data_IF_816111656514
#
_entry.id   IF_816111656514
#
_cell.length_a   1.000
_cell.length_b   1.000
_cell.length_c   1.000
_cell.angle_alpha   90.00
_cell.angle_beta   90.00
_cell.angle_gamma   90.00
#
_symmetry.space_group_name_H-M   'P 1'
#
loop_
_entity.id
_entity.type
_entity.pdbx_description
1 polymer ?
#
# COMPACT_ATOMS: atom_id res chain seq x y z
N UNK A 1 25.89 -2.13 11.37
CA UNK A 1 24.83 -1.66 11.02
C UNK A 1 23.76 -1.31 12.21
N UNK A 2 24.03 -1.65 13.68
CA UNK A 2 23.56 -1.25 15.16
C UNK A 2 24.18 -0.40 15.61
N UNK A 3 25.87 0.23 15.13
CA UNK A 3 26.11 1.30 15.60
C UNK A 3 25.69 2.97 15.13
N UNK A 4 25.20 2.83 13.94
CA UNK A 4 24.46 3.72 13.24
C UNK A 4 23.04 4.31 13.66
N UNK A 5 22.34 3.79 14.65
CA UNK A 5 21.19 3.72 15.16
C UNK A 5 21.40 4.41 16.20
N UNK A 6 22.29 4.51 17.32
CA UNK A 6 22.74 5.06 18.38
C UNK A 6 23.04 6.83 18.31
N UNK A 7 23.39 7.21 16.93
CA UNK A 7 23.98 8.32 16.70
C UNK A 7 23.07 9.42 15.97
N UNK A 8 22.07 9.66 16.85
CA UNK A 8 21.33 10.79 15.83
C UNK A 8 19.98 10.58 15.08
N UNK A 9 19.01 9.49 15.55
CA UNK A 9 17.71 9.30 15.10
C UNK A 9 16.58 10.30 15.79
N UNK A 10 17.25 10.84 16.79
CA UNK A 10 16.24 11.81 17.45
C UNK A 10 16.43 13.11 16.96
N UNK A 11 15.34 13.68 16.21
CA UNK A 11 15.52 15.32 15.72
C UNK A 11 15.79 15.96 16.54
N UNK A 12 17.29 16.72 17.29
CA UNK A 12 17.51 18.09 17.92
C UNK A 12 16.78 19.01 18.10
N UNK A 13 15.78 18.97 17.13
CA UNK A 13 14.83 20.00 17.34
C UNK A 13 13.27 19.23 17.57
N UNK A 14 13.58 18.42 17.75
CA UNK A 14 11.98 18.04 18.08
C UNK A 14 11.24 18.04 19.52
N UNK A 15 10.47 19.00 20.24
CA UNK A 15 9.67 19.55 20.97
C UNK A 15 9.23 18.20 21.34
N UNK A 16 9.43 17.08 22.55
CA UNK A 16 8.78 16.13 22.83
C UNK A 16 7.19 16.66 23.39
N UNK A 17 7.70 18.00 24.64
CA UNK A 17 6.53 17.76 25.00
C UNK A 17 5.80 18.23 24.28
N UNK A 18 5.65 19.62 23.32
CA UNK A 18 4.35 19.91 22.29
C UNK A 18 4.01 18.94 21.49
N UNK A 19 4.66 17.76 21.07
CA UNK A 19 3.88 17.05 20.45
C UNK A 19 3.47 16.19 21.38
N UNK A 20 3.72 15.98 22.66
CA UNK A 20 2.67 15.09 23.37
C UNK A 20 0.80 15.73 23.36
N UNK A 21 1.47 16.82 24.04
CA UNK A 21 0.34 17.60 23.88
C UNK A 21 -0.72 18.16 22.99
N UNK A 22 0.13 18.05 21.56
CA UNK A 22 -0.71 18.11 20.75
C UNK A 22 -1.65 17.06 20.12
N UNK A 23 -0.60 15.84 20.89
CA UNK A 23 -1.28 13.97 20.46
C UNK A 23 -3.00 14.30 21.51
N UNK A 24 -2.18 14.37 22.47
CA UNK A 24 -3.20 14.07 23.69
C UNK A 24 -4.70 15.64 23.15
N UNK A 25 -4.26 16.36 22.41
CA UNK A 25 -5.12 17.33 22.02
C UNK A 25 -6.08 17.04 20.63
N UNK A 26 -5.47 15.95 19.50
CA UNK A 26 -5.90 15.39 19.00
C UNK A 26 -6.74 14.34 19.31
N UNK A 27 -6.38 13.10 20.54
CA UNK A 27 -7.38 12.32 21.17
C UNK A 27 -8.77 13.19 21.86
N UNK A 28 -8.57 14.31 22.24
CA UNK A 28 -9.62 14.47 22.83
C UNK A 28 -10.52 15.37 22.17
N UNK A 29 -10.16 15.86 20.48
CA UNK A 29 -11.35 16.16 19.65
C UNK A 29 -11.67 15.30 19.20
N UNK A 30 -11.27 13.71 19.03
CA UNK A 30 -12.13 12.57 18.54
C UNK A 30 -13.05 11.65 19.64
N UNK A 31 -12.23 12.17 20.81
CA UNK A 31 -13.34 11.70 21.51
C UNK A 31 -14.67 12.71 22.61
N UNK A 32 -15.02 13.89 21.25
CA UNK A 32 -15.64 15.02 21.55
C UNK A 32 -16.70 14.50 21.07
N UNK A 33 -17.89 14.19 21.30
CA UNK A 33 -19.12 13.49 20.13
C UNK A 33 -20.22 14.49 20.37
N UNK A 34 -19.96 16.10 20.68
CA UNK A 34 -21.09 16.86 20.60
C UNK A 34 -21.41 17.23 19.37
N UNK A 35 -21.34 17.27 18.11
CA UNK A 35 -21.14 17.53 16.80
C UNK A 35 -20.19 16.62 15.65
N UNK A 36 -20.40 15.47 15.64
CA UNK A 36 -20.06 14.69 14.91
C UNK A 36 -20.76 14.55 13.39
N UNK A 37 -20.49 14.24 12.84
CA UNK A 37 -21.43 13.78 11.50
C UNK A 37 -21.05 12.89 10.92
N UNK A 38 -19.99 11.64 11.10
CA UNK A 38 -19.75 10.69 10.79
C UNK A 38 -19.30 9.49 11.65
N UNK A 39 -19.25 8.58 11.44
CA UNK A 39 -18.51 7.38 11.83
C UNK A 39 -17.37 6.30 10.91
N UNK A 40 -16.17 6.32 11.92
CA UNK A 40 -15.35 5.70 11.29
C UNK A 40 -15.31 4.61 10.15
N UNK A 41 -16.62 4.10 10.44
CA UNK A 41 -16.92 2.66 9.06
C UNK A 41 -17.63 3.34 7.79
N UNK A 42 -18.18 4.47 8.09
CA UNK A 42 -18.97 5.21 6.96
C UNK A 42 -17.46 5.85 5.92
N UNK A 43 -16.38 6.42 6.70
CA UNK A 43 -15.33 6.63 5.84
C UNK A 43 -14.27 6.01 5.18
N UNK A 44 -14.38 4.52 5.93
CA UNK A 44 -13.96 3.48 5.57
C UNK A 44 -14.35 2.37 4.16
N UNK A 45 -15.94 2.57 4.75
CA UNK A 45 -16.66 2.17 3.85
C UNK A 45 -16.30 2.98 1.97
N UNK A 46 -16.47 4.38 2.57
CA UNK A 46 -16.50 5.21 1.67
C UNK A 46 -15.23 4.81 0.45
N UNK A 47 -13.85 5.06 1.39
CA UNK A 47 -12.40 4.43 0.73
C UNK A 47 -12.93 3.16 0.17
N UNK A 48 -12.91 2.19 0.21
CA UNK A 48 -13.16 0.76 -0.30
C UNK A 48 -14.06 1.21 -1.57
N UNK A 49 -15.03 1.90 -1.78
CA UNK A 49 -15.86 2.02 -2.58
C UNK A 49 -15.05 2.92 -3.93
N UNK A 50 -14.26 3.69 -3.30
CA UNK A 50 -13.58 4.48 -4.89
C UNK A 50 -12.09 3.61 -5.02
N UNK A 51 -11.45 3.39 -3.59
CA UNK A 51 -10.50 2.07 -4.10
C UNK A 51 -10.70 1.39 -5.38
N UNK A 52 -12.10 0.77 -4.85
CA UNK A 52 -13.19 -0.49 -5.64
C UNK A 52 -12.88 -0.17 -7.21
N UNK A 53 -13.80 1.28 -7.24
CA UNK A 53 -14.68 1.81 -8.47
C UNK A 53 -13.25 2.74 -9.65
N UNK A 54 -12.01 3.02 -9.08
CA UNK A 54 -11.29 3.81 -9.52
C UNK A 54 -9.64 3.56 -9.22
N UNK A 55 -9.81 2.39 -8.77
CA UNK A 55 -7.99 2.16 -8.44
C UNK A 55 -7.65 0.81 -9.05
N UNK A 56 -8.72 0.11 -10.00
CA UNK A 56 -8.74 -1.28 -10.22
C UNK A 56 -8.95 -2.22 -9.09
N UNK A 57 -9.82 -1.81 -8.83
CA UNK A 57 -10.99 -3.05 -7.99
C UNK A 57 -11.69 -4.38 -8.44
N UNK A 58 -12.12 -4.81 -7.86
CA UNK A 58 -12.95 -6.44 -7.98
C UNK A 58 -14.11 -5.90 -9.26
N UNK A 59 -15.06 -4.27 -8.82
CA UNK A 59 -16.09 -4.09 -9.99
C UNK A 59 -15.17 -3.26 -11.31
N UNK A 60 -13.93 -3.09 -11.42
CA UNK A 60 -13.72 -3.19 -12.18
C UNK A 60 -12.47 -3.80 -13.37
N UNK A 61 -12.76 -5.07 -12.70
CA UNK A 61 -11.90 -6.66 -13.41
C UNK A 61 -10.48 -6.02 -13.05
N UNK A 62 -10.35 -4.99 -12.06
CA UNK A 62 -8.71 -4.96 -11.71
C UNK A 62 -8.09 -4.22 -12.95
N UNK A 63 -8.95 -3.21 -13.53
CA UNK A 63 -8.29 -2.95 -14.50
C UNK A 63 -8.68 -1.09 -14.01
N UNK A 64 -7.95 0.04 -14.62
CA UNK A 64 -7.81 1.34 -14.35
C UNK A 64 -7.00 1.96 -15.32
N UNK A 65 -7.08 3.09 -15.07
CA UNK A 65 -6.73 4.43 -16.63
C UNK A 65 -6.53 5.74 -15.21
N UNK A 66 -5.34 6.12 -16.11
CA UNK A 66 -4.79 7.64 -15.67
C UNK A 66 -5.72 8.66 -14.98
N UNK A 67 -7.10 8.65 -15.87
CA UNK A 67 -8.25 9.71 -15.64
C UNK A 67 -8.97 8.97 -14.07
N UNK A 68 -8.93 7.53 -14.08
CA UNK A 68 -9.65 6.82 -13.09
C UNK A 68 -8.78 6.98 -11.89
N UNK A 69 -7.73 7.18 -11.51
CA UNK A 69 -6.67 7.10 -10.59
C UNK A 69 -6.40 8.66 -9.72
N UNK A 70 -6.82 9.67 -11.11
CA UNK A 70 -6.55 10.84 -10.56
C UNK A 70 -7.99 11.65 -9.93
N UNK A 71 -9.14 10.61 -9.82
CA UNK A 71 -10.33 11.12 -9.55
C UNK A 71 -10.18 10.09 -8.24
N UNK A 72 -9.55 8.99 -7.96
CA UNK A 72 -9.74 8.28 -6.73
C UNK A 72 -8.71 8.91 -5.80
N UNK A 73 -7.60 9.76 -6.40
CA UNK A 73 -7.00 10.50 -5.34
C UNK A 73 -7.59 11.57 -4.97
N UNK A 74 -8.19 12.39 -5.71
CA UNK A 74 -8.85 13.33 -5.50
C UNK A 74 -10.19 13.00 -3.77
N UNK A 75 -10.89 12.14 -4.76
CA UNK A 75 -11.96 11.60 -3.18
C UNK A 75 -11.22 10.84 -2.13
N UNK A 76 -10.14 10.24 -2.41
CA UNK A 76 -9.28 9.99 -1.45
C UNK A 76 -8.76 10.90 -0.33
N UNK A 77 -8.05 12.07 -0.91
CA UNK A 77 -7.78 13.22 -0.31
C UNK A 77 -9.17 13.95 0.23
N UNK A 78 -9.87 14.09 -0.20
CA UNK A 78 -11.25 14.64 0.47
C UNK A 78 -11.93 13.74 1.63
N UNK A 79 -11.50 12.51 1.65
CA UNK A 79 -11.99 11.77 2.56
C UNK A 79 -11.13 11.73 3.77
N UNK A 80 -10.21 11.95 3.49
CA UNK A 80 -8.60 12.58 4.18
C UNK A 80 -9.25 13.61 5.19
N UNK A 81 -10.07 14.83 4.84
CA UNK A 81 -10.37 16.06 5.33
C UNK A 81 -11.74 15.43 6.31
N UNK A 82 -12.41 14.64 5.95
CA UNK A 82 -13.80 13.94 6.46
C UNK A 82 -13.62 13.83 7.55
N UNK A 83 -12.58 13.12 7.88
CA UNK A 83 -11.71 12.04 9.45
C UNK A 83 -11.89 13.66 10.32
N UNK A 84 -10.99 14.54 10.28
CA UNK A 84 -11.53 15.19 11.16
C UNK A 84 -12.94 15.46 12.20
N UNK A 85 -14.35 14.70 10.69
CA UNK A 85 -15.48 15.11 11.68
C UNK A 85 -16.17 13.63 11.81
N UNK A 86 -15.53 13.11 12.47
CA UNK A 86 -15.32 11.35 12.94
C UNK A 86 -15.33 11.29 14.41
N UNK A 87 -16.13 10.98 14.95
CA UNK A 87 -16.67 10.66 16.53
C UNK A 87 -15.99 9.61 16.74
N UNK A 88 -15.56 9.04 17.85
CA UNK A 88 -14.96 8.14 18.46
C UNK A 88 -15.99 8.19 20.42
N UNK A 89 -16.64 6.97 21.07
CA UNK A 89 -16.89 7.12 22.36
C UNK A 89 -16.35 6.44 23.03
N UNK A 90 -15.02 5.91 22.63
CA UNK A 90 -14.27 5.44 23.54
C UNK A 90 -12.53 4.85 23.12
N UNK A 91 -12.25 5.02 23.69
CA UNK A 91 -10.24 5.05 23.07
C UNK A 91 -10.54 3.33 22.38
N UNK A 92 -11.25 2.41 22.51
CA UNK A 92 -10.99 1.92 21.44
C UNK A 92 -11.97 1.75 20.35
N UNK A 93 -12.99 3.06 20.21
CA UNK A 93 -13.44 3.47 18.72
C UNK A 93 -12.48 4.18 18.14
N UNK A 94 -11.53 5.04 19.41
CA UNK A 94 -10.73 5.71 18.81
C UNK A 94 -9.29 5.00 18.03
N UNK A 95 -9.38 3.95 18.27
CA UNK A 95 -7.74 2.72 17.50
C UNK A 95 -8.71 2.57 15.96
N UNK A 96 -10.14 2.34 16.04
CA UNK A 96 -10.38 2.61 14.70
C UNK A 96 -10.60 3.95 13.74
N UNK A 97 -10.27 5.07 14.60
CA UNK A 97 -10.08 6.40 13.82
C UNK A 97 -8.68 6.18 13.33
N UNK A 98 -7.85 6.06 14.15
CA UNK A 98 -6.32 6.20 13.49
C UNK A 98 -6.44 5.15 12.77
N UNK A 99 -6.95 3.94 12.71
CA UNK A 99 -6.74 2.73 11.53
C UNK A 99 -7.21 2.78 10.21
N UNK A 100 -8.42 4.09 10.42
CA UNK A 100 -8.80 4.88 8.74
C UNK A 100 -7.94 5.81 8.19
N UNK A 101 -7.02 6.59 9.36
CA UNK A 101 -6.32 7.81 8.64
C UNK A 101 -4.94 6.83 8.23
N UNK A 102 -4.99 5.97 8.49
CA UNK A 102 -3.81 5.39 8.07
C UNK A 102 -4.12 4.60 6.81
N UNK A 103 -4.90 3.69 6.70
CA UNK A 103 -6.11 3.02 5.46
C UNK A 103 -5.50 4.24 4.42
N UNK A 104 -6.32 5.36 4.63
CA UNK A 104 -6.28 6.59 3.60
C UNK A 104 -4.64 7.00 3.39
N UNK A 105 -3.62 7.25 3.87
CA UNK A 105 -2.75 7.50 3.39
C UNK A 105 -1.94 6.19 2.55
N UNK A 106 -1.79 5.08 2.86
CA UNK A 106 -1.98 3.80 2.30
C UNK A 106 -2.85 3.50 0.61
N UNK A 107 -4.14 4.11 0.91
CA UNK A 107 -4.50 4.26 -0.45
C UNK A 107 -3.94 5.51 -1.26
N UNK A 108 -3.37 6.44 -0.73
CA UNK A 108 -3.17 7.41 -1.62
C UNK A 108 -1.40 7.20 -1.94
N UNK A 109 -0.88 6.11 -1.31
CA UNK A 109 0.32 5.70 -1.78
C UNK A 109 0.40 4.50 -3.34
N UNK A 110 -0.87 3.42 -2.75
CA UNK A 110 -1.69 2.23 -3.87
C UNK A 110 -1.80 3.60 -4.95
N UNK A 111 -2.55 4.32 -5.08
CA UNK A 111 -3.19 5.25 -6.09
C UNK A 111 -1.39 5.60 -6.92
N UNK A 112 -0.58 6.32 -5.77
CA UNK A 112 0.54 7.51 -6.70
C UNK A 112 1.31 6.10 -7.44
N UNK A 113 1.79 4.36 -6.83
CA UNK A 113 2.33 4.08 -7.51
C UNK A 113 1.99 3.37 -8.60
N UNK A 114 0.45 2.78 -8.70
CA UNK A 114 -0.39 2.70 -9.85
C UNK A 114 -0.41 3.91 -11.16
N UNK A 115 -0.09 4.88 -10.37
CA UNK A 115 0.01 6.09 -11.36
C UNK A 115 1.65 6.46 -12.04
N UNK A 116 2.37 6.08 -11.17
CA UNK A 116 3.64 6.13 -11.92
C UNK A 116 4.08 5.24 -12.76
N UNK A 117 3.87 3.71 -12.49
CA UNK A 117 4.31 2.94 -13.10
C UNK A 117 3.66 2.39 -14.76
N UNK A 118 4.00 2.92 -15.74
CA UNK A 118 3.60 3.04 -16.99
C UNK A 118 3.58 1.61 -17.88
N UNK A 119 3.48 0.35 -17.04
CA UNK A 119 2.85 -0.93 -17.76
C UNK A 119 2.07 -1.64 -17.29
N UNK A 120 1.51 -2.28 -17.81
CA UNK A 120 0.87 -3.58 -17.05
C UNK A 120 2.01 -5.21 -16.85
N UNK A 121 2.18 -5.45 -16.05
CA UNK A 121 3.09 -6.67 -15.41
C UNK A 121 2.18 -8.29 -15.33
N UNK A 122 0.78 -7.73 -14.62
CA UNK A 122 0.10 -8.36 -13.72
C UNK A 122 -1.39 -8.05 -14.46
N UNK A 123 -1.84 -9.16 -15.64
CA UNK A 123 -2.95 -8.79 -16.31
C UNK A 123 -4.55 -9.15 -15.34
N UNK A 124 -3.98 -10.05 -14.59
CA UNK A 124 -5.11 -10.15 -13.77
C UNK A 124 -5.50 -10.35 -12.27
N UNK A 125 -4.51 -8.88 -11.87
CA UNK A 125 -4.36 -7.92 -10.81
C UNK A 125 -4.31 -6.36 -10.77
N UNK A 126 -3.65 -6.24 -12.00
CA UNK A 126 -3.50 -4.82 -11.96
C UNK A 126 -3.51 -4.25 -13.53
N UNK A 127 -4.29 -3.98 -14.40
CA UNK A 127 -4.09 -4.01 -15.81
C UNK A 127 -4.44 -2.38 -15.84
N UNK A 128 -3.53 -1.60 -16.27
CA UNK A 128 -3.23 -0.70 -16.86
C UNK A 128 -3.70 -0.04 -18.29
N UNK A 129 -5.36 0.29 -18.23
CA UNK A 129 -5.93 0.54 -19.77
C UNK A 129 -4.87 1.43 -20.74
N UNK A 130 -4.09 2.56 -19.90
CA UNK A 130 -3.40 3.85 -20.72
C UNK A 130 -1.77 2.72 -21.48
N UNK A 131 -1.31 1.74 -20.65
CA UNK A 131 -0.38 1.13 -20.38
C UNK A 131 -0.32 -0.51 -20.33
N UNK A 132 -0.94 -1.20 -21.66
CA UNK A 132 -1.48 -2.45 -21.41
C UNK A 132 -0.33 -3.35 -21.50
N UNK A 133 1.17 -2.49 -22.15
CA UNK A 133 2.02 -3.77 -22.20
C UNK A 133 3.09 -3.68 -21.23
N UNK A 134 3.54 -5.10 -20.88
CA UNK A 134 4.84 -4.94 -20.13
C UNK A 134 6.40 -4.10 -20.86
N UNK A 135 6.82 -3.12 -20.32
CA UNK A 135 8.03 -2.75 -20.71
C UNK A 135 9.68 -2.98 -20.17
N UNK A 136 10.35 -2.94 -20.88
CA UNK A 136 11.79 -3.43 -20.12
C UNK A 136 12.54 -2.53 -19.12
N UNK A 137 11.89 -0.81 -19.53
CA UNK A 137 12.12 0.56 -18.70
C UNK A 137 11.55 0.05 -17.50
N UNK A 138 11.08 -0.11 -16.99
CA UNK A 138 10.12 -0.41 -16.12
C UNK A 138 10.62 -2.03 -15.14
N UNK A 139 11.54 -2.90 -15.24
CA UNK A 139 12.48 -3.21 -14.35
C UNK A 139 13.63 -2.58 -13.47
N UNK A 140 12.74 -1.92 -12.78
CA UNK A 140 13.34 -1.20 -11.57
C UNK A 140 12.51 -1.14 -10.70
N UNK A 141 12.99 -0.82 -9.07
CA UNK A 141 12.34 -0.93 -8.16
C UNK A 141 11.45 0.81 -7.84
N UNK A 142 10.66 0.91 -7.69
CA UNK A 142 9.21 2.05 -7.56
C UNK A 142 9.10 1.87 -6.04
N UNK A 143 9.70 2.86 -5.58
CA UNK A 143 9.67 3.31 -3.75
C UNK A 143 8.93 4.47 -3.67
N UNK A 144 8.40 4.92 -2.38
CA UNK A 144 8.11 6.55 -2.50
C UNK A 144 8.46 6.70 -0.75
N UNK A 145 8.55 8.34 -0.95
CA UNK A 145 8.91 8.91 0.19
C UNK A 145 8.06 9.81 0.86
N UNK A 146 7.39 10.28 1.83
CA UNK A 146 7.10 12.05 2.60
C UNK A 146 8.01 12.67 2.45
N UNK A 147 8.10 13.42 1.52
CA UNK A 147 8.90 14.56 1.99
C UNK A 147 8.10 16.06 1.82
N UNK A 148 8.07 16.97 2.78
CA UNK A 148 7.52 18.27 3.07
C UNK A 148 5.87 17.93 2.76
N UNK A 149 5.63 16.94 2.99
CA UNK A 149 4.14 16.93 3.01
C UNK A 149 3.51 16.15 1.73
N UNK A 150 4.86 16.12 0.61
CA UNK A 150 4.48 15.80 -0.27
C UNK A 150 4.93 14.06 -1.05
N UNK A 151 4.15 13.08 -1.11
CA UNK A 151 4.51 11.91 -1.57
C UNK A 151 5.79 11.92 -2.70
N UNK A 152 6.74 11.75 -2.48
CA UNK A 152 7.91 11.68 -4.22
C UNK A 152 8.02 9.92 -4.24
N UNK A 153 7.63 9.89 -5.52
CA UNK A 153 8.33 8.82 -6.08
C UNK A 153 9.74 8.50 -6.35
N UNK A 154 10.52 7.57 -5.96
CA UNK A 154 12.05 7.60 -6.16
C UNK A 154 12.23 5.56 -7.15
N UNK A 155 12.87 5.95 -8.05
CA UNK A 155 13.18 5.14 -9.28
C UNK A 155 14.52 4.68 -8.54
N UNK A 156 14.72 2.87 -8.17
CA UNK A 156 15.89 3.06 -8.40
C UNK A 156 16.22 1.55 -9.07
N UNK A 157 17.37 1.26 -9.81
CA UNK A 157 17.57 -0.17 -10.26
C UNK A 157 17.66 -1.08 -9.58
N UNK A 158 17.37 -2.28 -10.09
CA UNK A 158 17.75 -3.41 -10.21
C UNK A 158 18.96 -3.68 -9.71
N UNK A 159 19.56 -4.19 -8.52
CA UNK A 159 20.88 -4.86 -8.46
C UNK A 159 21.04 -6.10 -8.58
N UNK A 160 21.53 -6.25 -9.42
CA UNK A 160 21.85 -7.77 -9.59
C UNK A 160 23.42 -8.39 -8.83
N UNK A 161 23.02 -9.34 -7.74
CA UNK A 161 23.89 -9.60 -6.62
C UNK A 161 25.24 -10.17 -7.18
N UNK A 162 25.18 -10.89 -8.98
CA UNK A 162 26.09 -11.54 -9.14
C UNK A 162 26.94 -10.80 -9.70
N UNK A 163 26.93 -9.21 -9.72
CA UNK A 163 27.70 -8.45 -10.54
C UNK A 163 28.65 -7.49 -9.10
N UNK A 164 28.09 -7.74 -7.82
CA UNK A 164 28.78 -7.41 -7.03
C UNK A 164 30.27 -7.34 -7.15
N UNK A 165 31.31 -6.83 -7.27
CA UNK A 165 32.94 -7.69 -7.07
C UNK A 165 33.19 -7.87 -5.93
N UNK A 166 34.02 -9.02 -6.01
CA UNK A 166 33.89 -10.74 -4.75
C UNK A 166 34.74 -9.87 -3.77
N UNK A 167 34.99 -8.64 -3.32
CA UNK A 167 36.17 -7.79 -2.37
C UNK A 167 35.01 -7.44 -1.16
N UNK A 168 33.74 -7.54 -0.71
CA UNK A 168 32.63 -7.06 0.24
C UNK A 168 31.55 -7.84 0.80
N UNK A 169 31.22 -9.44 0.36
CA UNK A 169 30.28 -9.69 0.76
C UNK A 169 30.69 -11.35 0.35
N UNK A 170 31.65 -12.27 1.02
CA UNK A 170 31.31 -13.90 1.35
C UNK A 170 29.68 -14.41 1.15
N UNK A 171 29.29 -14.49 -0.09
CA UNK A 171 27.80 -15.03 -0.59
C UNK A 171 27.98 -16.36 -0.47
N UNK A 172 27.98 -17.28 0.78
CA UNK A 172 27.52 -18.51 0.97
C UNK A 172 26.38 -18.75 -0.06
N UNK A 173 25.87 -18.97 -0.72
CA UNK A 173 24.57 -18.92 -1.73
C UNK A 173 25.67 -20.07 -2.17
N UNK A 174 25.42 -21.62 -2.25
CA UNK A 174 25.93 -22.67 -2.82
C UNK A 174 24.75 -22.67 -3.84
N UNK A 175 25.33 -22.97 -5.32
CA UNK A 175 24.16 -22.97 -6.23
C UNK A 175 23.60 -24.33 -5.70
N UNK A 176 21.94 -24.06 -6.00
CA UNK A 176 21.16 -24.98 -6.11
C UNK A 176 21.72 -26.35 -6.92
N UNK A 177 21.75 -27.56 -7.23
CA UNK A 177 21.88 -27.94 -8.18
C UNK A 177 20.96 -28.01 -9.14
N UNK A 178 21.48 -27.88 -10.51
CA UNK A 178 20.40 -27.87 -11.51
C UNK A 178 19.36 -28.52 -11.79
N UNK A 179 18.05 -28.12 -11.67
CA UNK A 179 17.16 -28.72 -11.89
C UNK A 179 17.19 -29.33 -13.56
N UNK A 180 17.41 -30.49 -13.01
CA UNK A 180 17.58 -31.75 -14.49
C UNK A 180 15.54 -31.46 -14.41
N UNK A 181 15.52 -31.40 -16.00
CA UNK A 181 14.28 -31.31 -16.22
C UNK A 181 13.81 -32.86 -16.35
N UNK A 182 13.11 -33.33 -15.46
CA UNK A 182 12.19 -34.56 -15.25
C UNK A 182 10.43 -34.12 -14.88
N UNK A 183 9.97 -34.43 -16.25
CA UNK A 183 8.41 -33.77 -15.81
C UNK A 183 7.74 -34.51 -14.92
N UNK A 184 7.66 -33.76 -13.64
CA UNK A 184 6.40 -34.10 -12.74
C UNK A 184 4.67 -33.70 -13.36
N UNK A 185 4.61 -35.10 -14.04
CA UNK A 185 3.09 -34.51 -15.09
C UNK A 185 1.98 -35.17 -13.39
N UNK A 186 1.48 -33.95 -12.73
CA UNK A 186 0.73 -34.18 -11.94
C UNK A 186 -0.65 -34.97 -12.47
N UNK A 187 -0.69 -36.12 -12.02
CA UNK A 187 -2.22 -36.72 -12.05
C UNK A 187 -2.58 -36.88 -11.62
N UNK A 188 -3.64 -35.91 -11.53
CA UNK A 188 -5.39 -35.14 -10.48
C UNK A 188 -6.04 -36.33 -10.97
N UNK A 189 -6.26 -37.34 -9.65
CA UNK A 189 -7.34 -37.87 -9.79
C UNK A 189 -8.84 -37.23 -9.30
N UNK A 190 -9.75 -37.16 -10.60
CA UNK A 190 -10.65 -36.75 -10.13
C UNK A 190 -11.45 -37.47 -9.75
N UNK A 191 -11.93 -37.37 -7.88
CA UNK A 191 -12.84 -37.83 -7.61
C UNK A 191 -14.70 -37.31 -8.04
N UNK A 192 -14.96 -38.07 -8.80
CA UNK A 192 -16.06 -37.98 -9.34
C UNK A 192 -17.31 -38.02 -8.15
N UNK A 193 -17.86 -37.20 -7.79
CA UNK A 193 -19.30 -36.63 -6.68
C UNK A 193 -20.22 -37.30 -7.78
N UNK A 194 -20.84 -38.57 -7.46
CA UNK A 194 -22.04 -39.03 -7.98
C UNK A 194 -23.03 -38.66 -7.19
N UNK A 195 -24.06 -37.64 -8.02
CA UNK A 195 -25.41 -37.25 -6.93
C UNK A 195 -26.18 -38.47 -6.88
N UNK A 196 -26.50 -39.28 -6.29
CA UNK A 196 -27.71 -39.86 -6.20
C UNK A 196 -29.05 -39.02 -5.29
N UNK A 197 -29.92 -38.89 -6.19
CA UNK A 197 -31.37 -38.60 -5.87
C UNK A 197 -31.67 -39.58 -5.11
N UNK A 198 -32.49 -39.74 -3.96
CA UNK A 198 -33.48 -39.98 -3.33
C UNK A 198 -34.14 -39.06 -2.69
#
# INVERSE_FOLDING_TARGET
MVKQLDDGYLDPELDEEAAFDRKIEEYDHFLDTDEKMFTYEAIEEAMQKVMDNYAGGISTHYQFNEKQLELAKEKIEQLQKLVWHISAHDMHELMFVYEVKERLTVALSVIAHLKDRKETRWHSFAENLDYPEKSKDWEIFVNSKMVDGELKMIHRELVNLCQVPAGNMACSVSPSPEATSNGLMFQGKGDVYEHSDK
#
